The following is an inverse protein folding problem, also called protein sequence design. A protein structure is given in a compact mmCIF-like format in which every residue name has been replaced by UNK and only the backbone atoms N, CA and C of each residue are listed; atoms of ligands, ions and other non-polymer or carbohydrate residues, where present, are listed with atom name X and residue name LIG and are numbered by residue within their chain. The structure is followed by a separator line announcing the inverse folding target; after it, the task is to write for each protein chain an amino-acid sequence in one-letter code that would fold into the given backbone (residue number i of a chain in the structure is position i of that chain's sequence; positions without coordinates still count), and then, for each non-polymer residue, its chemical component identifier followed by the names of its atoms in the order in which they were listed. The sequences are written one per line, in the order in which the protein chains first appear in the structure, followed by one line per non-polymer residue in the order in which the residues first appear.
data_IF_480892799630
#
_entry.id   IF_480892799630
#
_cell.length_a   1.000
_cell.length_b   1.000
_cell.length_c   1.000
_cell.angle_alpha   90.00
_cell.angle_beta   90.00
_cell.angle_gamma   90.00
#
_symmetry.space_group_name_H-M   'P 1'
#
loop_
_entity.id
_entity.type
_entity.pdbx_description
1 polymer ?
#
# COMPACT_ATOMS: atom_id res chain seq x y z
N UNK A 1 21.10 -22.94 38.82
CA UNK A 1 20.53 -22.39 37.52
C UNK A 1 19.77 -23.53 36.09
N UNK A 2 21.16 -24.60 36.35
CA UNK A 2 20.43 -25.64 35.05
C UNK A 2 19.17 -26.54 35.31
N UNK A 3 18.67 -26.72 36.78
CA UNK A 3 17.31 -26.86 37.52
C UNK A 3 16.50 -25.91 36.41
N UNK A 4 16.23 -24.87 36.12
CA UNK A 4 15.52 -23.91 36.26
C UNK A 4 15.32 -23.67 34.62
N UNK A 5 16.47 -23.76 33.97
CA UNK A 5 16.44 -24.68 32.50
C UNK A 5 15.74 -25.62 32.34
N UNK A 6 16.17 -26.49 32.49
CA UNK A 6 15.13 -27.49 32.84
C UNK A 6 13.45 -27.83 33.04
N UNK A 7 13.49 -26.68 33.69
CA UNK A 7 12.01 -26.69 34.57
C UNK A 7 11.82 -25.92 33.20
N UNK A 8 12.09 -25.12 32.68
CA UNK A 8 11.71 -23.74 31.50
C UNK A 8 11.37 -24.65 30.17
N UNK A 9 12.20 -25.87 30.22
CA UNK A 9 12.00 -26.63 28.81
C UNK A 9 11.22 -27.23 28.88
N UNK A 10 10.74 -28.15 30.20
CA UNK A 10 9.69 -28.60 30.31
C UNK A 10 8.38 -28.44 30.06
N UNK A 11 8.54 -26.99 30.96
CA UNK A 11 7.10 -26.31 30.59
C UNK A 11 7.05 -25.66 29.52
N UNK A 12 7.69 -24.85 28.65
CA UNK A 12 7.55 -25.05 27.11
C UNK A 12 6.73 -26.33 26.26
N UNK A 13 7.80 -27.17 26.63
CA UNK A 13 7.26 -28.73 25.86
C UNK A 13 5.97 -28.93 26.22
N UNK A 14 5.61 -28.82 27.51
CA UNK A 14 4.31 -29.38 28.00
C UNK A 14 2.87 -28.35 27.54
N UNK A 15 3.41 -27.12 27.75
CA UNK A 15 2.56 -26.02 26.78
C UNK A 15 2.31 -26.64 25.45
N UNK A 16 3.58 -27.31 24.62
CA UNK A 16 3.33 -27.04 23.27
C UNK A 16 2.62 -28.53 23.05
N UNK A 17 2.86 -29.61 23.69
CA UNK A 17 1.62 -30.90 23.95
C UNK A 17 0.34 -30.51 24.50
N UNK A 18 0.30 -29.69 25.01
CA UNK A 18 -1.12 -29.54 25.46
C UNK A 18 -2.03 -28.63 24.54
N UNK A 19 -0.78 -27.53 24.05
CA UNK A 19 -1.88 -26.77 22.37
C UNK A 19 -2.07 -27.51 21.37
N UNK A 20 -0.72 -28.95 21.26
CA UNK A 20 -1.41 -29.94 20.09
C UNK A 20 -2.47 -30.98 20.10
N UNK A 21 -2.65 -30.75 21.54
CA UNK A 21 -3.83 -31.90 22.16
C UNK A 21 -4.80 -31.01 22.16
N UNK A 22 -5.32 -29.78 22.52
CA UNK A 22 -6.11 -28.55 21.92
C UNK A 22 -7.04 -28.89 20.56
N UNK A 23 -6.16 -28.89 19.95
CA UNK A 23 -6.47 -28.40 18.30
C UNK A 23 -7.30 -29.05 17.75
N UNK A 24 -8.39 -28.35 17.39
CA UNK A 24 -9.40 -28.98 16.48
C UNK A 24 -9.63 -30.32 15.62
N UNK A 25 -10.49 -31.24 15.55
CA UNK A 25 -10.01 -32.54 14.25
C UNK A 25 -11.09 -31.84 13.29
N UNK A 26 -10.20 -30.59 12.89
CA UNK A 26 -10.80 -29.86 11.57
C UNK A 26 -10.52 -30.90 10.35
N UNK A 27 -11.36 -30.40 9.28
CA UNK A 27 -11.27 -31.32 8.36
C UNK A 27 -9.94 -30.35 7.47
N UNK A 28 -8.71 -29.93 7.98
CA UNK A 28 -7.52 -29.04 7.66
C UNK A 28 -7.37 -29.06 6.15
N UNK A 29 -6.82 -27.99 5.48
CA UNK A 29 -6.31 -28.04 4.42
C UNK A 29 -5.45 -28.76 4.22
N UNK A 30 -5.08 -29.49 3.44
CA UNK A 30 -3.39 -30.24 3.46
C UNK A 30 -2.24 -30.05 3.27
N UNK A 31 -1.29 -30.24 4.55
CA UNK A 31 -0.04 -29.53 4.62
C UNK A 31 0.81 -30.16 3.44
N UNK A 32 1.29 -29.46 2.67
CA UNK A 32 2.61 -29.80 2.09
C UNK A 32 3.17 -30.39 2.57
N UNK A 33 4.01 -31.46 2.20
CA UNK A 33 5.22 -32.62 2.67
C UNK A 33 6.75 -31.21 2.90
N UNK A 34 7.38 -30.83 3.49
CA UNK A 34 8.59 -30.54 3.66
C UNK A 34 9.94 -30.97 4.41
N UNK A 35 11.01 -31.03 4.12
CA UNK A 35 12.06 -32.03 4.33
C UNK A 35 12.83 -31.47 5.67
N UNK A 36 12.63 -30.38 5.68
CA UNK A 36 13.38 -29.37 7.26
C UNK A 36 12.32 -29.28 7.95
N UNK A 37 12.29 -29.84 9.57
CA UNK A 37 10.68 -30.03 10.53
C UNK A 37 11.12 -28.45 10.93
N UNK A 38 11.73 -27.05 11.19
CA UNK A 38 12.15 -26.26 11.76
C UNK A 38 12.23 -25.06 10.55
N UNK A 39 12.93 -25.26 9.14
CA UNK A 39 12.84 -23.90 8.14
C UNK A 39 11.20 -24.32 7.40
N UNK A 40 11.06 -25.48 7.16
CA UNK A 40 9.58 -25.93 6.56
C UNK A 40 9.96 -25.29 5.20
N UNK A 41 9.11 -24.98 4.50
CA UNK A 41 8.71 -24.36 3.19
C UNK A 41 9.41 -23.03 3.46
N UNK A 42 10.39 -22.39 3.99
CA UNK A 42 10.53 -21.07 4.07
C UNK A 42 11.92 -20.52 2.92
N UNK A 43 12.68 -21.37 2.65
CA UNK A 43 13.42 -21.10 1.68
C UNK A 43 12.87 -21.24 0.28
N UNK A 44 12.18 -22.47 0.01
CA UNK A 44 11.69 -22.81 -1.40
C UNK A 44 10.28 -21.08 -1.28
N UNK A 45 9.58 -20.92 -0.54
CA UNK A 45 8.94 -19.50 -0.79
C UNK A 45 9.41 -18.01 -1.01
N UNK A 46 10.67 -18.18 -0.86
CA UNK A 46 11.75 -16.88 -0.81
C UNK A 46 12.33 -17.14 -2.34
N UNK A 47 12.98 -18.18 -2.20
CA UNK A 47 13.78 -18.24 -3.48
C UNK A 47 13.46 -19.22 -4.76
N UNK A 48 11.89 -19.50 -4.60
CA UNK A 48 11.58 -20.00 -5.92
C UNK A 48 9.80 -20.07 -6.06
N UNK A 49 9.02 -19.22 -5.38
CA UNK A 49 7.95 -19.02 -4.60
C UNK A 49 7.04 -19.06 -6.24
N UNK A 50 7.62 -18.64 -7.29
CA UNK A 50 6.56 -18.93 -8.26
C UNK A 50 6.03 -20.34 -8.68
N UNK A 51 7.32 -21.17 -8.94
CA UNK A 51 7.42 -22.50 -9.42
C UNK A 51 7.24 -23.37 -8.12
N UNK A 52 7.16 -22.72 -7.02
CA UNK A 52 6.71 -23.55 -6.06
C UNK A 52 5.35 -23.52 -5.64
N UNK A 53 4.92 -22.42 -5.58
CA UNK A 53 3.45 -22.56 -5.49
C UNK A 53 2.66 -23.10 -6.63
N UNK A 54 3.20 -23.05 -7.65
CA UNK A 54 2.54 -23.88 -8.95
C UNK A 54 2.48 -25.22 -8.92
N UNK A 55 3.54 -25.73 -8.36
CA UNK A 55 3.71 -27.32 -8.33
C UNK A 55 2.62 -27.71 -7.01
N UNK A 56 2.58 -26.58 -5.69
CA UNK A 56 1.51 -26.95 -4.88
C UNK A 56 0.39 -26.93 -5.04
N UNK A 57 -0.10 -25.96 -5.55
CA UNK A 57 -1.62 -25.57 -6.58
C UNK A 57 -1.64 -26.88 -7.42
N UNK A 58 -1.10 -27.70 -8.34
CA UNK A 58 -1.38 -28.38 -8.78
C UNK A 58 -1.83 -30.10 -8.03
N UNK A 59 -0.51 -30.32 -7.08
CA UNK A 59 -1.04 -31.38 -6.20
C UNK A 59 -1.74 -31.26 -5.02
N UNK A 60 -2.18 -30.39 -4.12
CA UNK A 60 -2.34 -30.34 -3.29
C UNK A 60 -4.14 -29.07 -3.38
N UNK A 61 -4.44 -28.81 -5.09
CA UNK A 61 -5.60 -28.24 -4.90
C UNK A 61 -5.72 -26.39 -4.93
N UNK A 62 -6.51 -26.10 -4.69
CA UNK A 62 -7.26 -24.66 -4.83
C UNK A 62 -6.69 -24.25 -2.88
N UNK A 63 -6.72 -24.68 -1.83
CA UNK A 63 -6.50 -24.44 -1.10
C UNK A 63 -5.76 -25.25 0.07
N UNK A 64 -4.53 -24.87 0.28
CA UNK A 64 -3.53 -25.83 0.80
C UNK A 64 -2.45 -24.89 2.03
N UNK A 65 -1.66 -25.67 2.79
CA UNK A 65 -1.51 -25.48 4.00
C UNK A 65 0.50 -25.35 3.97
N UNK A 66 1.11 -23.83 4.05
CA UNK A 66 2.85 -24.33 4.07
C UNK A 66 3.01 -24.02 5.25
N UNK A 67 4.29 -24.63 5.98
CA UNK A 67 5.09 -24.41 7.07
C UNK A 67 5.73 -22.61 6.69
N UNK A 68 5.72 -22.10 6.98
CA UNK A 68 7.06 -20.71 6.92
C UNK A 68 6.73 -19.90 7.93
N UNK A 69 8.63 -19.38 8.27
CA UNK A 69 8.21 -18.73 9.46
C UNK A 69 7.82 -19.00 10.85
N UNK A 70 8.06 -20.20 10.91
CA UNK A 70 8.05 -21.17 12.05
C UNK A 70 5.99 -21.22 12.41
N UNK A 71 5.28 -20.94 11.60
CA UNK A 71 3.73 -20.89 11.37
C UNK A 71 3.17 -21.65 10.11
N UNK A 72 2.20 -22.23 10.38
CA UNK A 72 1.28 -22.89 9.44
C UNK A 72 0.75 -21.32 8.67
N UNK A 73 0.95 -21.34 7.45
CA UNK A 73 -0.19 -20.31 6.75
C UNK A 73 -1.04 -21.19 5.51
N UNK A 74 -2.05 -20.56 5.19
CA UNK A 74 -3.12 -21.33 4.64
C UNK A 74 -2.69 -20.46 3.17
N UNK A 75 -3.06 -20.90 2.20
CA UNK A 75 -2.93 -20.53 0.42
C UNK A 75 -3.99 -21.08 0.08
N UNK A 76 -4.50 -19.40 -0.71
CA UNK A 76 -6.09 -19.72 -1.49
C UNK A 76 -5.90 -19.48 -2.73
N UNK A 77 -6.34 -20.50 -3.19
CA UNK A 77 -5.91 -20.01 -4.89
C UNK A 77 -7.78 -19.35 -5.26
N UNK A 78 -7.89 -18.80 -6.62
CA UNK A 78 -8.62 -18.15 -7.42
C UNK A 78 -10.15 -18.90 -7.07
N UNK A 79 -10.47 -20.41 -6.75
CA UNK A 79 -11.64 -20.64 -6.78
C UNK A 79 -12.45 -19.99 -5.70
N UNK A 80 -11.53 -19.82 -4.48
CA UNK A 80 -12.30 -19.61 -2.82
C UNK A 80 -12.03 -18.19 -2.57
N UNK A 81 -10.83 -17.51 -3.43
CA UNK A 81 -10.38 -16.25 -3.05
C UNK A 81 -11.12 -15.10 -2.86
N UNK A 82 -12.52 -14.99 -3.05
CA UNK A 82 -14.04 -14.87 -3.09
C UNK A 82 -14.76 -14.95 -1.72
N UNK A 83 -14.42 -15.63 -1.22
CA UNK A 83 -14.92 -16.40 0.33
C UNK A 83 -14.12 -15.96 1.28
N UNK A 84 -12.99 -15.88 1.18
CA UNK A 84 -11.92 -15.29 1.87
C UNK A 84 -12.81 -13.41 1.83
N UNK A 85 -13.06 -12.77 0.84
CA UNK A 85 -12.65 -11.93 0.42
C UNK A 85 -15.10 -10.76 0.74
N UNK A 86 -15.21 -11.51 0.80
CA UNK A 86 -16.79 -11.13 0.91
C UNK A 86 -17.12 -11.74 2.64
N UNK A 87 -16.21 -12.56 3.46
CA UNK A 87 -16.40 -12.76 4.85
C UNK A 87 -15.53 -11.83 5.99
N UNK A 88 -15.92 -10.62 5.73
CA UNK A 88 -15.05 -9.63 6.77
C UNK A 88 -15.32 -10.19 8.53
N UNK A 89 -16.69 -10.88 8.42
CA UNK A 89 -17.06 -11.34 9.40
C UNK A 89 -16.12 -12.42 9.96
N UNK A 90 -15.50 -13.18 9.23
CA UNK A 90 -14.38 -14.42 9.47
C UNK A 90 -12.84 -14.28 9.28
N UNK A 91 -12.63 -13.58 8.09
CA UNK A 91 -10.92 -12.71 7.86
C UNK A 91 -10.88 -11.34 8.18
N UNK A 92 -10.30 -10.84 8.71
CA UNK A 92 -9.75 -9.55 9.05
C UNK A 92 -8.44 -9.34 8.09
N UNK A 93 -8.57 -8.43 7.36
CA UNK A 93 -7.14 -7.70 7.00
C UNK A 93 -6.30 -7.16 7.48
N UNK A 94 -6.95 -6.30 8.95
CA UNK A 94 -6.47 -4.79 9.65
C UNK A 94 -5.98 -5.92 11.17
N UNK A 95 -6.57 -7.20 11.56
CA UNK A 95 -5.96 -7.98 12.49
C UNK A 95 -4.66 -8.85 11.91
N UNK A 96 -4.58 -9.12 10.59
CA UNK A 96 -3.24 -9.79 10.07
C UNK A 96 -2.31 -9.08 9.88
N UNK A 97 -2.48 -7.37 9.32
CA UNK A 97 -1.46 -6.23 9.28
C UNK A 97 -1.04 -6.41 10.94
N UNK A 98 -1.97 -6.07 11.90
CA UNK A 98 -1.44 -5.92 13.77
C UNK A 98 -0.89 -7.14 13.87
N UNK A 99 -0.75 -8.40 13.50
CA UNK A 99 0.22 -9.50 13.55
C UNK A 99 2.05 -9.24 13.20
N UNK A 100 1.98 -8.65 12.18
CA UNK A 100 3.57 -8.64 11.44
C UNK A 100 4.02 -7.02 11.39
N UNK A 101 3.35 -6.09 11.82
CA UNK A 101 3.54 -4.66 11.85
C UNK A 101 3.15 -4.06 13.28
N UNK A 102 3.93 -3.92 13.80
CA UNK A 102 3.92 -2.60 15.26
C UNK A 102 3.10 -1.07 14.92
N UNK A 103 2.68 -1.19 13.91
CA UNK A 103 1.99 0.37 13.54
C UNK A 103 1.38 1.07 15.14
N UNK A 104 0.50 0.38 15.75
CA UNK A 104 0.19 1.18 16.95
C UNK A 104 1.07 1.50 17.90
N UNK A 105 2.15 0.77 17.62
CA UNK A 105 3.22 1.22 18.93
C UNK A 105 4.01 2.09 18.60
N UNK A 106 4.01 1.92 17.31
CA UNK A 106 5.02 3.20 16.23
C UNK A 106 4.68 4.88 16.31
N UNK A 107 2.98 4.29 15.79
CA UNK A 107 2.30 5.45 16.54
C UNK A 107 1.48 5.92 17.34
N UNK A 108 2.23 6.23 18.72
CA UNK A 108 1.48 6.18 20.43
C UNK A 108 -0.10 6.76 20.21
N UNK A 109 -0.44 7.51 19.41
CA UNK A 109 -1.53 7.92 19.84
C UNK A 109 -2.63 7.32 18.79
N UNK A 110 -2.62 6.16 17.63
CA UNK A 110 -3.00 5.48 16.89
C UNK A 110 -4.21 4.84 17.71
N UNK A 111 -4.57 4.57 18.37
CA UNK A 111 -5.29 3.94 19.14
C UNK A 111 -6.64 4.68 19.06
N UNK A 112 -6.25 5.80 19.43
CA UNK A 112 -7.37 7.27 19.28
C UNK A 112 -7.86 7.56 18.16
N UNK A 113 -7.47 6.69 16.96
CA UNK A 113 -7.70 7.45 15.65
C UNK A 113 -8.77 6.28 14.90
N UNK A 114 -9.93 6.52 15.37
CA UNK A 114 -11.02 5.22 14.81
C UNK A 114 -11.60 5.72 13.37
N UNK A 115 -11.73 5.18 12.74
CA UNK A 115 -12.64 5.17 11.25
C UNK A 115 -11.88 6.16 10.43
N UNK A 116 -10.49 5.62 10.23
CA UNK A 116 -9.11 6.21 8.80
C UNK A 116 -9.86 6.34 7.91
N UNK A 117 -10.43 5.27 7.54
CA UNK A 117 -11.07 5.14 5.82
C UNK A 117 -12.58 6.70 5.90
N UNK A 118 -13.10 6.85 6.73
CA UNK A 118 -14.07 7.45 6.76
C UNK A 118 -13.71 9.00 6.77
N UNK A 119 -12.86 9.52 7.28
CA UNK A 119 -11.59 10.48 7.37
C UNK A 119 -11.24 10.67 5.86
N UNK A 120 -10.33 9.71 5.67
CA UNK A 120 -9.84 9.59 4.03
C UNK A 120 -11.09 10.39 3.02
N UNK A 121 -12.28 9.27 3.33
CA UNK A 121 -13.38 9.69 2.52
C UNK A 121 -13.63 10.89 2.50
N UNK A 122 -13.94 11.56 3.24
CA UNK A 122 -14.78 13.05 3.87
C UNK A 122 -13.45 14.23 3.82
N UNK A 123 -11.98 13.85 3.65
CA UNK A 123 -11.29 14.78 4.07
C UNK A 123 -10.68 15.23 2.60
N UNK A 124 -10.51 13.99 1.68
CA UNK A 124 -9.92 13.81 0.79
C UNK A 124 -10.43 13.45 -0.14
N UNK A 125 -10.98 12.40 -0.31
CA UNK A 125 -11.68 11.67 -1.61
C UNK A 125 -13.19 12.43 -2.11
N UNK A 126 -13.57 12.53 -1.70
CA UNK A 126 -15.19 13.87 -2.24
C UNK A 126 -14.55 15.13 -1.99
N UNK A 127 -13.39 15.40 -1.92
CA UNK A 127 -12.94 16.42 -2.06
C UNK A 127 -11.88 16.51 -3.81
N UNK A 128 -11.77 15.48 -4.41
CA UNK A 128 -10.76 15.42 -5.37
C UNK A 128 -10.90 16.09 -6.39
N UNK A 129 -12.14 16.59 -6.86
CA UNK A 129 -12.24 17.40 -8.15
C UNK A 129 -11.71 18.65 -8.19
N UNK A 130 -12.09 19.43 -6.09
CA UNK A 130 -11.42 20.49 -5.77
C UNK A 130 -10.23 20.86 -5.82
N UNK A 131 -9.35 19.51 -5.38
CA UNK A 131 -8.21 19.63 -5.41
C UNK A 131 -7.58 19.33 -6.69
N UNK A 132 -8.18 19.11 -7.93
CA UNK A 132 -8.09 18.91 -9.13
C UNK A 132 -6.77 19.70 -9.68
N UNK A 133 -6.65 20.85 -9.83
CA UNK A 133 -5.86 21.84 -9.98
C UNK A 133 -4.50 22.03 -9.36
N UNK A 134 -4.76 22.10 -8.02
CA UNK A 134 -3.21 21.98 -6.80
C UNK A 134 -2.85 20.56 -7.07
N UNK A 135 -3.32 19.30 -7.17
CA UNK A 135 -3.09 18.05 -7.48
C UNK A 135 -1.81 18.63 -9.18
N UNK A 136 -2.03 18.74 -9.85
CA UNK A 136 -1.78 18.84 -11.60
C UNK A 136 -0.72 20.01 -11.29
N UNK A 137 -0.83 21.05 -10.33
CA UNK A 137 0.20 22.52 -10.21
C UNK A 137 1.71 22.07 -9.64
N UNK A 138 1.05 20.87 -8.31
CA UNK A 138 2.09 20.17 -7.57
C UNK A 138 3.25 19.22 -8.19
N UNK A 139 2.76 18.66 -9.00
CA UNK A 139 2.88 17.61 -9.67
C UNK A 139 3.43 17.78 -11.00
N UNK A 140 3.51 18.86 -11.56
CA UNK A 140 3.83 19.53 -12.76
C UNK A 140 5.31 20.17 -12.08
N UNK A 141 5.55 21.16 -11.37
CA UNK A 141 6.56 22.05 -10.60
C UNK A 141 7.20 20.53 -9.91
N UNK A 142 6.86 19.47 -9.12
CA UNK A 142 8.24 18.41 -8.62
C UNK A 142 8.62 17.67 -9.65
N UNK A 143 7.70 17.58 -10.64
CA UNK A 143 8.72 16.68 -12.25
C UNK A 143 9.47 17.99 -13.00
N UNK A 144 9.09 19.13 -12.69
CA UNK A 144 10.04 19.99 -13.15
C UNK A 144 11.58 20.29 -12.14
N UNK A 145 11.28 20.39 -11.12
CA UNK A 145 11.93 20.27 -10.08
C UNK A 145 13.23 19.07 -10.09
N UNK A 146 12.72 18.10 -10.65
CA UNK A 146 13.03 16.64 -10.31
C UNK A 146 13.87 16.46 -11.52
N UNK A 147 13.28 16.51 -12.90
CA UNK A 147 13.70 16.06 -13.91
C UNK A 147 14.18 16.56 -14.96
N UNK A 148 13.71 18.20 -14.61
CA UNK A 148 13.94 19.02 -15.72
C UNK A 148 13.65 19.06 -17.29
N UNK A 149 14.10 20.24 -17.86
CA UNK A 149 13.98 19.80 -19.03
C UNK A 149 15.11 19.17 -19.66
N UNK A 150 15.00 18.22 -20.49
CA UNK A 150 16.06 17.29 -21.18
C UNK A 150 15.90 17.34 -22.68
N UNK A 151 17.41 18.56 -22.84
CA UNK A 151 17.56 18.67 -24.44
C UNK A 151 18.48 17.17 -24.36
N UNK A 152 19.20 17.10 -24.00
CA UNK A 152 20.09 15.72 -24.03
C UNK A 152 19.85 14.45 -22.82
N UNK A 153 20.28 13.66 -23.60
CA UNK A 153 19.47 11.90 -22.17
C UNK A 153 20.11 12.12 -21.06
N UNK A 154 19.14 11.67 -20.22
CA UNK A 154 19.64 11.82 -18.89
C UNK A 154 19.63 10.44 -18.09
N UNK A 155 20.59 10.25 -17.56
CA UNK A 155 20.40 8.58 -17.25
C UNK A 155 19.84 8.87 -15.52
N UNK A 156 18.44 8.04 -14.96
CA UNK A 156 18.07 7.83 -13.98
C UNK A 156 18.50 6.68 -13.07
N UNK A 157 19.47 6.06 -12.53
CA UNK A 157 19.60 5.39 -11.52
C UNK A 157 18.67 4.85 -10.43
N UNK A 158 18.02 5.83 -9.86
CA UNK A 158 17.00 5.28 -9.28
C UNK A 158 15.42 5.90 -9.38
N UNK A 159 14.64 5.30 -10.41
CA UNK A 159 13.81 5.56 -10.69
C UNK A 159 12.19 6.21 -9.56
N UNK A 160 12.32 4.93 -8.60
CA UNK A 160 11.52 4.80 -7.67
C UNK A 160 11.76 6.25 -6.36
N UNK A 161 13.02 6.06 -6.35
CA UNK A 161 13.29 7.52 -5.57
C UNK A 161 12.96 8.79 -6.03
N UNK A 162 13.05 9.21 -7.32
CA UNK A 162 12.87 10.32 -7.92
C UNK A 162 10.85 10.05 -8.13
N UNK A 163 10.47 9.33 -8.28
CA UNK A 163 9.19 9.68 -8.55
C UNK A 163 8.38 9.56 -6.85
N UNK A 164 9.02 9.00 -5.68
CA UNK A 164 8.15 9.05 -4.71
C UNK A 164 8.66 10.48 -4.27
N UNK A 165 9.75 11.38 -4.97
CA UNK A 165 9.75 13.20 -4.03
C UNK A 165 8.64 13.40 -5.12
N UNK A 166 8.20 13.43 -6.07
CA UNK A 166 7.57 13.74 -6.82
C UNK A 166 5.84 13.62 -6.60
N UNK A 167 5.70 12.74 -6.36
CA UNK A 167 4.25 12.01 -5.54
C UNK A 167 4.25 12.44 -4.43
N UNK A 168 5.23 12.93 -3.76
CA UNK A 168 4.80 13.20 -2.13
C UNK A 168 4.73 15.07 -2.03
N UNK A 169 5.24 15.66 -3.35
CA UNK A 169 4.73 17.20 -3.17
C UNK A 169 3.03 17.69 -3.46
N UNK A 170 2.30 17.23 -4.39
CA UNK A 170 0.87 17.15 -4.24
C UNK A 170 0.19 16.56 -3.17
N UNK A 171 0.31 15.31 -2.40
CA UNK A 171 -0.15 14.92 -1.20
C UNK A 171 0.35 15.50 -0.16
N UNK A 172 1.54 16.05 0.29
CA UNK A 172 1.78 16.93 0.99
C UNK A 172 1.15 18.55 1.23
N UNK A 173 0.96 18.93 0.09
CA UNK A 173 0.03 20.14 -0.01
C UNK A 173 -1.23 19.96 -0.07
N UNK A 174 -1.74 18.86 -0.59
CA UNK A 174 -3.10 18.77 -0.31
C UNK A 174 -3.49 18.58 1.45
N UNK A 175 -2.23 17.76 2.48
CA UNK A 175 -2.24 17.40 3.72
C UNK A 175 -2.53 18.17 4.42
N UNK A 176 -1.08 19.59 4.38
CA UNK A 176 -0.39 20.10 5.25
C UNK A 176 -0.48 21.88 4.57
N UNK A 177 -1.07 21.44 3.67
CA UNK A 177 -1.06 23.29 2.60
C UNK A 177 -0.30 23.37 1.92
N UNK A 178 -0.70 24.28 1.39
CA UNK A 178 0.53 24.75 0.03
C UNK A 178 2.21 25.63 0.85
N UNK A 179 1.74 26.58 1.97
CA UNK A 179 2.78 26.98 2.59
C UNK A 179 3.85 26.03 3.00
N UNK A 180 3.37 24.96 3.53
CA UNK A 180 4.25 24.38 4.41
C UNK A 180 5.10 22.52 3.19
N UNK A 181 4.33 22.29 2.30
CA UNK A 181 4.76 21.88 1.72
C UNK A 181 5.55 22.32 0.65
N UNK A 182 6.03 24.01 0.89
CA UNK A 182 7.43 24.54 0.11
C UNK A 182 8.84 23.77 0.79
N UNK A 183 8.45 23.13 2.12
CA UNK A 183 9.92 23.22 2.88
C UNK A 183 10.19 21.63 2.33
N UNK A 184 11.69 21.46 1.72
CA UNK A 184 12.15 20.32 1.23
C UNK A 184 11.96 19.27 3.01
N UNK A 185 12.16 19.33 3.60
CA UNK A 185 12.65 18.64 4.91
C UNK A 185 10.94 18.10 4.94
N UNK A 186 9.94 18.77 4.47
CA UNK A 186 8.64 18.48 5.13
C UNK A 186 8.36 17.12 3.64
N UNK A 187 8.82 17.32 2.42
CA UNK A 187 8.89 16.56 0.95
C UNK A 187 9.62 15.59 1.48
N UNK A 188 10.77 15.64 1.81
CA UNK A 188 11.48 14.36 2.26
C UNK A 188 11.27 13.45 3.57
N UNK A 189 10.33 13.92 4.35
CA UNK A 189 9.36 13.31 5.45
C UNK A 189 8.35 12.90 4.57
N UNK A 190 7.76 13.37 3.66
CA UNK A 190 6.63 12.67 2.85
C UNK A 190 7.38 10.92 2.13
N UNK A 191 8.58 11.88 1.44
CA UNK A 191 8.83 10.37 0.65
C UNK A 191 9.85 9.45 1.33
N UNK A 192 10.15 9.56 2.87
CA UNK A 192 10.61 8.42 3.07
C UNK A 192 10.52 8.02 4.33
N UNK A 193 9.31 8.46 5.23
CA UNK A 193 8.33 8.15 6.36
C UNK A 193 7.90 6.60 6.35
N UNK A 194 7.61 6.32 4.41
CA UNK A 194 6.66 4.79 4.97
C UNK A 194 8.16 3.59 4.80
N UNK A 195 9.65 4.03 3.87
CA UNK A 195 10.37 3.06 3.91
C UNK A 195 10.93 3.22 5.11
N UNK A 196 11.18 4.00 5.83
CA UNK A 196 12.18 3.91 7.17
C UNK A 196 10.96 3.09 8.28
N UNK A 197 9.94 3.74 8.38
CA UNK A 197 8.77 2.88 8.79
C UNK A 197 8.70 1.19 8.84
N UNK A 198 8.27 0.98 7.27
CA UNK A 198 8.12 -0.45 6.72
C UNK A 198 9.48 -1.28 7.30
N UNK A 199 10.87 -0.86 8.01
CA UNK A 199 12.21 -1.87 8.02
C UNK A 199 11.57 -2.74 8.64
N UNK A 200 10.66 -2.48 9.92
CA UNK A 200 9.47 -4.32 10.79
C UNK A 200 8.87 -5.14 9.75
N UNK A 201 8.94 -4.57 8.02
CA UNK A 201 7.90 -5.83 7.85
C UNK A 201 9.23 -6.17 7.02
N UNK A 202 10.43 -5.65 6.64
CA UNK A 202 11.35 -5.40 5.68
C UNK A 202 12.56 -7.06 6.15
N UNK A 203 12.67 -6.49 7.96
CA UNK A 203 13.00 -7.87 8.47
C UNK A 203 12.50 -9.16 8.68
N UNK A 204 13.25 -9.90 8.34
CA UNK A 204 12.76 -11.67 8.10
C UNK A 204 12.38 -11.64 9.39
N UNK A 205 11.30 -12.52 10.09
CA UNK A 205 10.77 -12.99 11.08
C UNK A 205 11.77 -14.36 11.51
N UNK A 206 12.83 -14.28 11.66
CA UNK A 206 13.88 -15.28 12.25
C UNK A 206 13.67 -15.48 13.39
N UNK A 207 12.72 -14.93 14.54
CA UNK A 207 12.59 -15.28 15.96
C UNK A 207 11.31 -16.03 16.23
N UNK A 208 10.66 -16.08 14.92
CA UNK A 208 9.36 -16.55 14.48
C UNK A 208 9.72 -18.16 14.48
N UNK A 209 10.69 -18.77 13.80
CA UNK A 209 11.43 -19.85 14.10
C UNK A 209 11.11 -20.77 15.64
N UNK A 210 11.39 -20.20 16.60
CA UNK A 210 11.26 -20.19 17.78
C UNK A 210 10.04 -20.41 18.65
N UNK A 211 9.17 -19.06 18.24
CA UNK A 211 7.84 -19.20 18.77
C UNK A 211 6.87 -17.93 17.41
N UNK A 212 5.90 -18.51 16.87
CA UNK A 212 5.49 -17.41 16.30
C UNK A 212 5.15 -16.47 16.65
N UNK A 213 4.95 -14.91 15.83
CA UNK A 213 4.86 -14.03 16.23
C UNK A 213 6.08 -13.47 17.57
N UNK A 214 7.03 -14.24 17.97
CA UNK A 214 7.99 -14.00 18.87
C UNK A 214 8.67 -12.66 18.44
N UNK A 215 8.81 -12.71 16.75
CA UNK A 215 9.59 -11.37 15.92
C UNK A 215 8.60 -9.54 16.45
N UNK A 216 7.60 -9.91 15.87
CA UNK A 216 6.87 -8.57 16.22
C UNK A 216 6.64 -8.05 17.74
N UNK A 217 6.55 -9.65 19.01
CA UNK A 217 6.67 -9.05 20.31
C UNK A 217 7.74 -8.45 20.65
N UNK A 218 8.96 -8.83 20.52
CA UNK A 218 10.15 -7.90 20.34
C UNK A 218 9.89 -6.86 19.78
N UNK A 219 9.83 -6.33 18.54
CA UNK A 219 9.89 -5.50 17.96
C UNK A 219 8.75 -4.24 18.69
N UNK A 220 7.65 -4.67 19.40
CA UNK A 220 6.97 -4.04 20.24
C UNK A 220 6.97 -3.33 21.64
N UNK A 221 8.26 -4.62 22.05
CA UNK A 221 8.87 -4.37 23.29
C UNK A 221 10.17 -3.23 22.80
N UNK A 222 10.89 -3.27 22.14
CA UNK A 222 11.80 -2.15 21.44
C UNK A 222 11.28 -0.74 21.79
N UNK A 223 10.03 -0.90 20.76
CA UNK A 223 9.05 0.43 20.37
C UNK A 223 8.70 0.80 21.88
N UNK A 224 7.88 0.25 22.67
CA UNK A 224 7.51 0.79 23.96
C UNK A 224 8.71 1.07 25.08
N UNK A 225 10.40 0.50 25.09
CA UNK A 225 11.33 0.98 25.80
C UNK A 225 12.00 2.46 25.06
N UNK A 226 11.28 2.52 23.85
CA UNK A 226 11.91 3.88 23.33
C UNK A 226 13.33 4.01 22.61
N UNK A 227 13.86 2.25 22.99
CA UNK A 227 15.02 1.79 22.36
C UNK A 227 15.20 2.47 20.86
N UNK A 228 14.30 2.27 20.02
CA UNK A 228 14.30 2.22 18.91
C UNK A 228 12.66 2.89 17.95
N UNK A 229 12.56 4.01 17.45
CA UNK A 229 11.21 4.22 16.32
C UNK A 229 11.69 5.25 15.39
N UNK A 230 11.34 3.93 14.04
CA UNK A 230 11.74 5.31 12.82
C UNK A 230 11.36 5.84 12.57
N UNK A 231 9.62 6.53 13.20
CA UNK A 231 8.96 7.15 13.13
C UNK A 231 9.20 8.89 13.39
N UNK A 232 10.24 8.58 14.80
CA UNK A 232 10.08 9.69 15.64
C UNK A 232 10.71 11.21 14.96
N UNK A 233 12.13 10.66 13.84
CA UNK A 233 12.45 11.72 13.13
C UNK A 233 11.16 12.48 12.42
N UNK A 234 10.69 12.03 11.78
CA UNK A 234 9.79 12.04 11.15
C UNK A 234 8.55 12.80 11.71
N UNK A 235 8.34 12.29 12.48
CA UNK A 235 7.37 13.04 13.40
C UNK A 235 7.73 14.79 14.18
N UNK A 236 8.88 14.86 14.45
CA UNK A 236 9.44 15.74 15.24
C UNK A 236 9.54 16.85 13.94
N UNK A 237 9.61 16.39 12.48
CA UNK A 237 9.87 17.57 11.57
C UNK A 237 8.41 18.10 11.12
N UNK A 238 7.30 17.14 11.04
CA UNK A 238 5.91 17.21 11.26
C UNK A 238 5.48 18.42 12.53
N UNK A 239 6.05 18.36 13.86
CA UNK A 239 5.27 18.44 15.05
C UNK A 239 6.36 20.45 14.83
N UNK A 240 7.31 20.13 14.28
CA UNK A 240 8.04 21.52 14.44
C UNK A 240 7.03 22.37 13.11
N UNK A 241 6.57 22.15 12.34
CA UNK A 241 5.71 22.89 11.11
C UNK A 241 4.33 22.97 11.47
N UNK A 242 4.04 22.00 11.90
CA UNK A 242 2.42 22.33 12.30
C UNK A 242 1.99 23.35 13.27
N UNK A 243 3.47 23.21 14.58
CA UNK A 243 3.02 24.35 14.89
C UNK A 243 3.16 25.77 15.34
N UNK A 244 3.85 25.99 13.76
CA UNK A 244 3.65 27.30 13.04
C UNK A 244 2.90 27.57 12.36
N UNK A 245 1.99 26.64 12.06
CA UNK A 245 0.89 26.62 10.75
C UNK A 245 -0.08 26.82 11.56
N UNK A 246 -0.24 25.69 12.82
CA UNK A 246 -1.67 25.86 13.53
C UNK A 246 -1.43 27.40 14.24
N UNK A 247 -0.55 27.26 15.00
CA UNK A 247 -0.65 28.95 15.33
C UNK A 247 -1.00 30.13 14.79
N UNK A 248 -0.05 30.14 13.43
CA UNK A 248 -0.43 31.39 12.56
C UNK A 248 -2.16 30.83 12.25
N UNK A 249 -2.31 30.29 11.48
CA UNK A 249 -3.93 29.66 11.15
C UNK A 249 -5.01 30.11 12.38
N UNK A 250 -4.46 30.00 13.48
CA UNK A 250 -5.48 30.53 14.53
C UNK A 250 -5.62 31.83 15.00
N UNK A 251 -4.29 32.29 14.67
CA UNK A 251 -4.02 33.96 14.86
C UNK A 251 -4.68 34.89 14.00
N UNK A 252 -4.45 34.17 12.32
CA UNK A 252 -4.93 35.08 11.62
C UNK A 252 -6.58 34.89 11.27
N UNK A 253 -7.01 33.51 11.62
CA UNK A 253 -8.36 33.77 11.91
C UNK A 253 -9.01 34.56 13.17
N UNK A 254 -8.36 34.95 13.94
CA UNK A 254 -8.90 35.99 15.40
C UNK A 254 -8.36 37.44 14.50
N UNK A 255 -7.33 37.68 14.09
CA UNK A 255 -7.59 39.01 13.75
C UNK A 255 -8.16 39.48 12.16
N UNK A 256 -8.67 38.37 11.47
CA UNK A 256 -9.07 38.94 10.63
C UNK A 256 -10.92 38.37 10.23
N UNK A 257 -11.43 37.53 10.99
CA UNK A 257 -12.29 37.32 12.06
C UNK A 257 -13.42 36.89 10.20
N UNK A 258 -14.71 37.72 10.19
CA UNK A 258 -15.24 36.88 8.92
C UNK A 258 -14.61 37.10 7.48
N UNK A 259 -13.94 38.15 7.59
CA UNK A 259 -12.65 38.17 5.88
C UNK A 259 -11.47 37.01 5.87
N UNK A 260 -11.58 36.41 6.89
CA UNK A 260 -10.45 35.04 6.95
C UNK A 260 -10.30 34.07 5.90
N UNK A 261 -9.86 33.85 5.28
CA UNK A 261 -9.53 32.85 3.98
C UNK A 261 -9.48 31.19 4.84
N UNK A 262 -10.38 30.63 4.88
CA UNK A 262 -9.96 29.29 5.39
C UNK A 262 -9.52 28.18 4.24
N UNK A 263 -8.14 27.85 4.99
CA UNK A 263 -7.48 26.77 3.64
C UNK A 263 -7.85 26.21 3.49
N UNK A 264 -8.11 25.17 2.84
CA UNK A 264 -8.56 23.90 2.18
C UNK A 264 -7.85 23.01 2.07
N UNK A 265 -7.05 21.86 3.42
CA UNK A 265 -6.41 21.30 3.01
C UNK A 265 -6.93 20.19 4.78
N UNK A 266 -6.15 18.95 4.61
CA UNK A 266 -6.31 18.28 5.79
C UNK A 266 -6.55 18.57 7.33
N UNK A 267 -5.01 19.72 7.30
CA UNK A 267 -4.73 20.32 8.30
C UNK A 267 -6.02 21.06 9.05
N UNK A 268 -6.53 21.79 8.43
CA UNK A 268 -7.65 22.25 8.41
C UNK A 268 -8.90 21.90 9.07
N UNK A 269 -9.12 20.94 8.02
CA UNK A 269 -10.46 19.86 8.50
C UNK A 269 -9.95 19.21 10.06
N UNK A 270 -8.71 19.01 10.07
CA UNK A 270 -8.49 18.47 11.21
C UNK A 270 -8.36 19.55 12.59
N UNK A 271 -8.24 20.56 12.32
CA UNK A 271 -8.13 21.73 13.23
C UNK A 271 -10.08 22.23 13.79
N UNK A 272 -11.09 21.36 12.50
CA UNK A 272 -12.40 22.18 13.05
C UNK A 272 -12.89 20.57 13.18
N UNK A 273 -12.27 19.50 13.23
CA UNK A 273 -13.07 18.29 14.38
C UNK A 273 -13.29 18.78 15.73
N UNK A 274 -14.35 18.28 15.99
CA UNK A 274 -15.38 18.67 17.72
C UNK A 274 -13.98 18.24 18.64
N UNK A 275 -12.91 17.63 19.04
CA UNK A 275 -11.82 17.19 19.42
C UNK A 275 -10.84 17.76 19.54
N UNK A 276 -10.78 18.67 18.45
CA UNK A 276 -9.61 19.80 18.39
C UNK A 276 -9.60 20.97 19.67
N UNK A 277 -8.43 21.61 20.57
CA UNK A 277 -8.50 22.19 21.63
C UNK A 277 -7.91 22.87 21.09
N UNK A 278 -8.16 24.43 20.51
CA UNK A 278 -7.14 25.33 20.63
C UNK A 278 -6.23 26.00 21.22
N UNK A 279 -6.49 25.71 22.56
CA UNK A 279 -5.75 25.75 23.45
C UNK A 279 -4.96 25.09 24.68
N UNK A 280 -5.12 24.06 23.63
CA UNK A 280 -4.13 22.27 24.33
C UNK A 280 -4.25 21.44 22.92
N UNK A 281 -3.28 22.09 21.78
CA UNK A 281 -3.37 21.53 20.69
C UNK A 281 -2.32 20.54 21.04
N UNK A 282 -2.66 19.13 20.64
CA UNK A 282 -2.40 17.64 20.61
C UNK A 282 -1.44 17.72 19.43
N UNK A 283 -0.37 17.94 19.02
CA UNK A 283 0.47 18.00 18.39
C UNK A 283 0.99 17.15 17.84
N UNK A 284 1.39 16.09 18.61
CA UNK A 284 1.65 14.51 18.74
C UNK A 284 0.64 13.41 18.14
N UNK A 285 -0.58 13.99 18.11
CA UNK A 285 -1.87 13.28 17.44
C UNK A 285 -2.00 13.30 16.20
N UNK A 286 -1.96 14.90 15.66
CA UNK A 286 -2.06 15.52 14.52
C UNK A 286 -0.84 14.84 13.51
N UNK A 287 0.30 14.53 14.08
CA UNK A 287 1.21 13.87 13.47
C UNK A 287 1.07 12.98 13.17
N UNK A 288 0.87 12.06 14.23
CA UNK A 288 1.01 10.48 13.91
C UNK A 288 -0.83 10.17 12.66
N UNK A 289 -1.81 11.20 13.17
CA UNK A 289 -2.78 10.82 12.18
C UNK A 289 -2.49 11.45 10.43
N UNK A 290 -1.39 12.25 10.63
CA UNK A 290 -0.54 12.70 8.94
C UNK A 290 0.49 11.31 9.03
N UNK A 291 0.98 10.48 9.65
CA UNK A 291 1.82 9.57 9.59
C UNK A 291 1.08 8.79 9.26
N UNK A 292 0.02 7.99 9.39
CA UNK A 292 -0.79 7.31 9.08
C UNK A 292 -1.46 6.98 7.53
N UNK A 293 -2.14 8.50 7.18
CA UNK A 293 -1.91 8.76 5.86
C UNK A 293 -0.56 8.70 4.90
N UNK A 294 0.46 9.47 5.16
CA UNK A 294 1.80 9.41 4.43
C UNK A 294 1.92 7.87 4.42
N UNK A 295 1.77 6.99 5.17
CA UNK A 295 1.99 5.68 5.25
C UNK A 295 1.78 4.62 4.30
N UNK A 296 0.20 4.71 3.66
CA UNK A 296 -0.47 4.30 3.34
C UNK A 296 -0.71 5.30 1.56
N UNK A 297 -0.13 6.20 1.48
CA UNK A 297 -0.34 7.20 0.38
C UNK A 297 1.22 6.93 -0.23
N UNK A 298 1.76 7.18 -0.14
CA UNK A 298 2.98 7.61 -1.07
C UNK A 298 3.33 6.50 -1.78
N UNK A 299 3.63 5.48 -0.57
CA UNK A 299 4.69 4.26 -0.98
C UNK A 299 4.23 3.51 -2.28
N UNK A 300 2.88 3.00 -2.05
CA UNK A 300 1.88 2.03 -3.22
C UNK A 300 1.64 3.04 -4.37
N UNK A 301 1.63 4.18 -4.21
CA UNK A 301 1.23 5.11 -5.63
C UNK A 301 2.74 5.05 -6.21
N UNK A 302 3.87 5.72 -5.96
CA UNK A 302 4.94 5.89 -6.29
C UNK A 302 5.90 4.52 -6.72
N UNK A 303 5.37 3.17 -6.33
CA UNK A 303 5.75 2.04 -6.92
C UNK A 303 5.90 1.81 -7.93
N UNK A 304 3.52 2.25 -7.91
CA UNK A 304 2.89 2.16 -9.12
C UNK A 304 3.33 2.73 -10.18
N UNK A 305 3.49 4.02 -10.62
CA UNK A 305 3.98 5.45 -10.92
C UNK A 305 5.37 4.52 -11.39
N UNK A 306 6.19 3.67 -10.75
CA UNK A 306 7.75 3.82 -11.14
C UNK A 306 7.68 2.39 -11.87
N UNK A 307 6.86 1.58 -11.34
CA UNK A 307 6.69 0.27 -12.56
C UNK A 307 5.93 0.69 -14.10
N UNK A 308 5.32 1.30 -14.33
CA UNK A 308 4.39 1.71 -15.54
C UNK A 308 5.28 3.02 -16.36
N UNK A 309 6.59 3.60 -15.77
CA UNK A 309 7.59 4.32 -16.51
C UNK A 309 8.72 3.12 -16.71
N UNK A 310 8.45 2.36 -15.77
CA UNK A 310 9.57 1.28 -16.43
C UNK A 310 9.33 0.12 -18.02
N UNK A 311 7.72 0.10 -17.42
CA UNK A 311 7.33 -0.88 -18.27
C UNK A 311 6.90 -0.28 -19.61
N UNK A 312 6.66 1.12 -19.71
CA UNK A 312 6.77 2.40 -20.84
C UNK A 312 8.36 2.20 -21.41
N UNK A 313 9.26 2.23 -21.13
CA UNK A 313 10.68 2.75 -21.33
C UNK A 313 11.23 1.10 -22.16
N UNK A 314 10.37 0.10 -21.15
CA UNK A 314 10.63 -1.35 -21.87
C UNK A 314 10.20 -2.08 -23.20
N UNK A 315 9.35 -1.30 -23.48
CA UNK A 315 8.34 -1.87 -24.25
C UNK A 315 7.73 -0.32 -25.10
N UNK A 316 9.16 0.48 -25.93
CA UNK A 316 8.56 1.99 -26.26
C UNK A 316 8.03 2.01 -27.86
N UNK A 317 7.70 0.60 -28.79
CA UNK A 317 6.37 0.63 -29.22
C UNK A 317 4.99 0.73 -28.93
N UNK A 318 4.58 0.91 -28.11
CA UNK A 318 3.22 1.77 -27.39
C UNK A 318 3.60 3.00 -26.74
N UNK A 319 4.25 4.04 -26.63
CA UNK A 319 4.79 5.10 -26.23
C UNK A 319 4.36 6.07 -27.50
N UNK A 320 4.02 6.06 -28.89
CA UNK A 320 3.40 6.75 -29.79
C UNK A 320 2.08 6.37 -29.56
N UNK A 321 1.67 5.73 -29.58
CA UNK A 321 0.17 5.10 -29.10
C UNK A 321 -0.80 5.93 -27.94
N UNK A 322 0.27 5.73 -26.36
CA UNK A 322 -0.02 6.28 -25.43
C UNK A 322 0.11 8.33 -25.87
N UNK A 323 0.89 8.57 -26.28
CA UNK A 323 1.11 9.82 -26.71
C UNK A 323 0.19 10.19 -28.08
N UNK A 324 -0.25 10.00 -28.59
CA UNK A 324 -1.29 10.61 -29.37
C UNK A 324 -2.48 10.53 -28.66
N UNK A 325 -3.14 9.97 -27.88
CA UNK A 325 -4.12 9.90 -27.12
C UNK A 325 -4.00 11.03 -25.37
N UNK A 326 -2.80 11.27 -25.23
CA UNK A 326 -2.22 12.18 -24.19
C UNK A 326 -2.22 13.59 -25.16
N UNK A 327 -2.11 13.62 -26.42
CA UNK A 327 -1.99 14.80 -27.47
C UNK A 327 -3.74 15.67 -27.15
N UNK A 328 -4.50 14.23 -27.68
CA UNK A 328 -5.89 14.40 -27.67
C UNK A 328 -6.64 15.00 -26.65
N UNK A 329 -6.53 14.35 -25.56
CA UNK A 329 -6.72 14.89 -24.33
C UNK A 329 -6.61 16.22 -23.57
N UNK A 330 -4.98 16.73 -24.02
CA UNK A 330 -4.36 18.00 -23.58
C UNK A 330 -5.36 19.17 -24.06
N UNK A 331 -5.87 18.96 -25.31
CA UNK A 331 -6.68 20.01 -26.06
C UNK A 331 -8.01 20.61 -25.46
N UNK A 332 -8.12 19.43 -23.96
CA UNK A 332 -9.51 19.94 -22.69
C UNK A 332 -8.80 20.63 -21.86
N UNK A 333 -6.86 20.75 -21.79
CA UNK A 333 -6.88 21.60 -20.69
C UNK A 333 -6.83 23.41 -21.00
N UNK A 334 -6.63 23.85 -19.95
CA UNK A 334 -6.86 25.36 -19.77
C UNK A 334 -5.42 26.20 -20.58
N UNK A 335 -5.64 27.24 -20.41
CA UNK A 335 -4.30 27.98 -20.67
C UNK A 335 -2.99 27.66 -20.26
N UNK A 336 -3.51 27.81 -18.69
CA UNK A 336 -2.51 27.08 -18.05
C UNK A 336 -1.83 25.41 -17.84
N UNK A 337 -1.82 24.79 -19.12
CA UNK A 337 -2.45 23.46 -19.47
C UNK A 337 -2.78 22.76 -17.99
N UNK A 338 -3.95 23.22 -17.88
CA UNK A 338 -4.46 22.13 -16.60
C UNK A 338 -5.62 21.18 -17.08
N UNK A 339 -6.03 20.18 -16.49
CA UNK A 339 -7.21 19.55 -17.51
C UNK A 339 -8.11 19.65 -16.77
N UNK A 340 -8.96 19.62 -17.39
CA UNK A 340 -10.47 19.26 -16.36
C UNK A 340 -10.66 18.04 -15.82
N UNK A 341 -10.76 17.44 -14.23
CA UNK A 341 -10.83 16.63 -13.65
C UNK A 341 -11.48 15.50 -14.65
N UNK A 342 -12.85 15.41 -15.01
CA UNK A 342 -13.45 15.03 -16.01
C UNK A 342 -12.79 14.11 -16.79
N UNK A 343 -11.48 15.13 -17.89
CA UNK A 343 -10.61 14.85 -18.91
C UNK A 343 -9.82 13.11 -18.60
N UNK A 344 -9.85 12.79 -17.65
CA UNK A 344 -8.98 11.67 -16.81
C UNK A 344 -9.74 10.51 -17.29
N UNK A 345 -11.33 10.57 -17.45
CA UNK A 345 -11.96 9.85 -18.16
C UNK A 345 -11.69 9.18 -20.13
N UNK A 346 -10.75 10.22 -20.31
CA UNK A 346 -10.87 10.42 -21.54
C UNK A 346 -9.62 9.75 -21.82
N UNK A 347 -8.51 9.28 -20.88
CA UNK A 347 -7.29 8.33 -20.93
C UNK A 347 -7.54 7.11 -20.99
N UNK A 348 -8.57 6.70 -21.60
CA UNK A 348 -8.76 5.43 -21.70
C UNK A 348 -7.61 3.91 -22.15
N UNK A 349 -6.69 4.18 -22.80
CA UNK A 349 -5.61 3.55 -23.14
C UNK A 349 -4.18 3.52 -21.99
N UNK A 350 -4.45 4.96 -21.67
CA UNK A 350 -3.33 4.79 -20.24
C UNK A 350 -4.07 4.60 -19.01
N UNK A 351 -5.08 4.32 -18.68
CA UNK A 351 -5.61 3.61 -17.46
C UNK A 351 -5.49 2.17 -18.10
N UNK A 352 -6.15 1.23 -19.11
CA UNK A 352 -5.47 -0.08 -19.46
C UNK A 352 -4.19 -0.44 -19.47
N UNK A 353 -3.10 0.69 -19.86
CA UNK A 353 -1.64 0.18 -19.55
C UNK A 353 -1.41 0.18 -18.14
N UNK A 354 -2.01 1.17 -17.10
CA UNK A 354 -1.66 1.25 -15.89
C UNK A 354 -2.23 0.01 -15.04
N UNK A 355 -3.55 -0.68 -15.85
CA UNK A 355 -3.82 -1.62 -15.38
C UNK A 355 -3.30 -2.91 -15.53
N UNK A 356 -2.77 -3.04 -16.58
CA UNK A 356 -2.03 -4.07 -17.10
C UNK A 356 -0.36 -4.56 -16.16
N UNK A 357 0.03 -3.31 -16.19
CA UNK A 357 1.25 -2.79 -15.35
C UNK A 357 0.89 -3.37 -13.69
N UNK A 358 -0.04 -2.79 -13.21
CA UNK A 358 -0.33 -3.00 -11.60
C UNK A 358 -0.68 -4.38 -11.62
N UNK A 359 -1.67 -5.42 -12.98
CA UNK A 359 -1.80 -6.59 -12.55
C UNK A 359 -0.42 -7.52 -12.82
N UNK A 360 0.58 -7.58 -13.60
CA UNK A 360 1.92 -8.03 -13.75
C UNK A 360 2.64 -7.80 -13.12
N UNK A 361 3.08 -6.50 -12.52
CA UNK A 361 4.32 -6.39 -11.22
C UNK A 361 3.83 -6.38 -9.69
N UNK A 362 2.52 -6.95 -9.55
CA UNK A 362 2.24 -7.40 -7.88
C UNK A 362 2.51 -8.50 -7.63
N UNK A 363 1.95 -8.79 -6.14
CA UNK A 363 3.03 -10.02 -5.34
C UNK A 363 2.38 -11.53 -6.06
N UNK A 364 3.29 -12.21 -5.71
CA UNK A 364 2.79 -13.57 -6.07
C UNK A 364 1.72 -14.20 -5.18
N UNK A 365 1.69 -13.47 -4.04
CA UNK A 365 0.36 -13.75 -2.67
C UNK A 365 0.70 -12.50 -1.89
N UNK A 366 -0.33 -12.04 -1.91
CA UNK A 366 -0.87 -11.19 -0.51
C UNK A 366 -2.08 -11.14 0.11
N UNK A 367 -2.84 -10.18 -0.12
CA UNK A 367 -3.45 -9.49 1.00
C UNK A 367 -4.00 -10.63 2.40
N UNK A 368 -3.39 -10.60 3.11
CA UNK A 368 -3.38 -11.50 4.42
C UNK A 368 -3.73 -11.21 4.88
N UNK A 369 -5.17 -12.12 5.44
CA UNK A 369 -5.84 -11.89 6.50
C UNK A 369 -5.79 -13.15 7.83
N UNK A 370 -6.21 -12.57 8.95
CA UNK A 370 -6.14 -13.48 10.13
C UNK A 370 -7.86 -14.06 10.15
N UNK A 371 -8.01 -15.14 10.81
CA UNK A 371 -9.23 -15.90 10.76
C UNK A 371 -9.60 -15.78 12.16
N UNK A 372 -10.78 -14.90 12.51
CA UNK A 372 -11.36 -14.70 13.48
C UNK A 372 -12.17 -15.96 14.73
N UNK A 373 -12.48 -16.73 13.33
CA UNK A 373 -13.16 -17.85 14.03
C UNK A 373 -13.10 -19.05 13.04
N UNK A 374 -13.24 -20.06 13.50
CA UNK A 374 -13.50 -21.23 12.86
C UNK A 374 -14.47 -20.87 11.76
N UNK A 375 -13.71 -21.62 10.32
CA UNK A 375 -14.90 -21.30 8.85
C UNK A 375 -14.52 -22.59 8.84
N UNK A 376 -15.85 -23.07 7.56
CA UNK A 376 -15.96 -23.98 6.43
C UNK A 376 -15.56 -23.68 5.68
N UNK A 377 -15.43 -23.70 3.96
CA UNK A 377 -15.17 -23.40 2.99
C UNK A 377 -16.30 -23.95 2.36
N UNK A 378 -16.52 -23.83 1.00
CA UNK A 378 -17.62 -23.98 0.32
C UNK A 378 -17.46 -25.44 -0.28
N UNK A 379 -16.10 -25.71 -0.24
CA UNK A 379 -15.64 -27.30 -0.52
C UNK A 379 -15.53 -28.16 0.85
N UNK A 380 -15.98 -27.84 1.89
CA UNK A 380 -15.86 -28.69 3.09
C UNK A 380 -14.54 -29.13 3.63
N UNK A 381 -13.48 -28.03 3.67
CA UNK A 381 -12.12 -27.84 3.97
C UNK A 381 -12.68 -26.52 5.32
N UNK A 382 -11.69 -27.12 6.36
CA UNK A 382 -12.42 -26.15 7.48
C UNK A 382 -10.53 -25.60 7.57
N UNK A 383 -10.72 -23.91 8.20
CA UNK A 383 -10.26 -23.50 8.84
C UNK A 383 -9.89 -23.18 9.86
N UNK A 384 -8.95 -23.16 11.13
CA UNK A 384 -8.94 -22.93 12.71
C UNK A 384 -9.04 -20.94 12.88
N UNK A 385 -9.38 -20.88 13.61
CA UNK A 385 -9.09 -19.83 14.23
C UNK A 385 -7.69 -19.13 14.43
N UNK A 386 -7.63 -17.85 14.80
CA UNK A 386 -6.13 -17.82 15.00
C UNK A 386 -4.86 -17.86 13.57
N UNK A 387 -5.02 -18.63 12.77
CA UNK A 387 -4.60 -18.92 11.42
C UNK A 387 -4.58 -17.65 10.76
N UNK A 388 -3.43 -17.83 9.56
CA UNK A 388 -3.32 -16.58 8.39
C UNK A 388 -3.53 -17.33 7.53
N UNK A 389 -4.05 -16.40 6.34
CA UNK A 389 -4.63 -16.76 5.16
C UNK A 389 -3.89 -15.93 4.15
N UNK A 390 -3.85 -16.34 3.07
CA UNK A 390 -2.80 -15.29 2.25
C UNK A 390 -3.66 -16.01 0.80
N UNK A 391 -4.28 -15.17 -0.10
CA UNK A 391 -4.67 -15.31 -1.57
C UNK A 391 -3.12 -15.24 -2.37
N UNK A 392 -3.46 -16.40 -3.28
CA UNK A 392 -2.47 -16.78 -4.27
C UNK A 392 -2.72 -15.80 -5.64
N UNK A 393 -2.08 -14.49 -5.85
CA UNK A 393 -2.47 -13.71 -7.08
C UNK A 393 -2.25 -14.87 -7.94
N UNK A 394 -1.16 -15.19 -8.53
CA UNK A 394 -0.59 -15.51 -9.71
C UNK A 394 -2.20 -16.87 -10.50
N UNK A 395 -2.82 -17.34 -9.39
CA UNK A 395 -3.27 -18.29 -9.72
C UNK A 395 -4.09 -17.79 -10.56
N UNK A 396 -5.14 -16.53 -9.87
CA UNK A 396 -5.85 -15.63 -10.50
C UNK A 396 -5.10 -14.72 -11.72
N UNK A 397 -4.42 -14.07 -11.37
CA UNK A 397 -3.57 -13.53 -13.12
C UNK A 397 -2.82 -13.95 -14.07
N UNK A 398 -2.62 -15.29 -14.45
CA UNK A 398 -1.81 -16.04 -15.39
C UNK A 398 -3.36 -17.14 -15.64
N UNK A 399 -4.13 -17.02 -15.45
CA UNK A 399 -5.61 -17.78 -15.91
C UNK A 399 -6.38 -17.27 -16.76
N UNK A 400 -5.98 -18.17 -18.08
CA UNK A 400 -7.12 -17.80 -19.39
C UNK A 400 -7.88 -17.39 -19.50
N UNK A 401 -8.72 -18.33 -18.65
CA UNK A 401 -10.60 -17.91 -18.45
C UNK A 401 -10.75 -16.90 -17.44
N UNK A 402 -9.68 -16.11 -16.78
CA UNK A 402 -10.07 -14.88 -16.26
C UNK A 402 -9.47 -13.68 -17.14
N UNK A 403 -8.26 -13.75 -17.16
CA UNK A 403 -7.24 -12.29 -18.10
C UNK A 403 -7.69 -12.63 -19.40
N UNK A 404 -7.79 -13.44 -20.45
CA UNK A 404 -8.20 -13.64 -21.92
C UNK A 404 -6.87 -14.50 -22.04
N UNK A 405 -6.56 -14.45 -23.60
CA UNK A 405 -5.36 -15.24 -24.03
C UNK A 405 -3.61 -14.59 -23.57
N UNK A 406 -3.23 -15.48 -23.58
CA UNK A 406 -1.74 -15.48 -23.02
C UNK A 406 -1.67 -14.30 -21.75
N UNK A 407 -2.04 -14.67 -20.79
CA UNK A 407 -2.34 -13.36 -19.56
C UNK A 407 -0.92 -13.50 -18.47
N UNK A 408 0.45 -14.25 -19.16
CA UNK A 408 1.54 -13.82 -19.00
C UNK A 408 2.77 -12.72 -19.33
N UNK A 409 2.03 -12.47 -20.67
CA UNK A 409 2.14 -11.46 -21.65
C UNK A 409 1.77 -9.87 -21.05
N UNK A 410 2.28 -8.94 -21.27
CA UNK A 410 2.09 -7.60 -21.32
C UNK A 410 1.57 -6.84 -22.19
N UNK A 411 0.00 -6.68 -22.22
CA UNK A 411 -0.65 -6.34 -23.01
C UNK A 411 -1.48 -5.01 -22.39
N UNK A 412 -0.78 -4.07 -22.85
CA UNK A 412 -1.36 -2.38 -22.90
C UNK A 412 -2.42 -2.51 -22.58
N UNK A 413 -3.38 -2.61 -23.64
CA UNK A 413 -4.51 -2.41 -23.99
C UNK A 413 -5.35 -3.86 -24.06
N UNK A 414 -5.36 -4.77 -23.17
CA UNK A 414 -5.86 -5.81 -23.04
C UNK A 414 -7.53 -5.37 -22.45
N UNK A 415 -7.25 -4.44 -21.60
CA UNK A 415 -9.03 -3.93 -20.72
C UNK A 415 -9.53 -2.86 -21.54
N UNK A 416 -9.16 -2.41 -22.96
CA UNK A 416 -9.58 -1.08 -23.55
C UNK A 416 -11.33 -1.36 -24.20
N UNK A 417 -11.67 -2.42 -24.53
CA UNK A 417 -12.36 -3.02 -24.92
C UNK A 417 -13.46 -3.39 -23.76
N UNK A 418 -13.41 -3.80 -23.25
CA UNK A 418 -14.09 -3.42 -21.74
C UNK A 418 -14.22 -2.66 -21.00
N UNK A 419 -13.58 -1.00 -21.67
CA UNK A 419 -13.89 -0.29 -20.64
C UNK A 419 -13.72 -0.27 -19.40
N UNK A 420 -13.01 -1.27 -18.62
CA UNK A 420 -12.84 -1.15 -17.33
C UNK A 420 -11.80 -0.40 -16.20
N UNK A 421 -12.17 0.96 -15.68
CA UNK A 421 -10.92 1.95 -15.43
C UNK A 421 -10.02 0.59 -14.38
N UNK A 422 -8.72 1.11 -14.19
CA UNK A 422 -7.55 0.43 -13.35
C UNK A 422 -8.32 0.89 -11.89
N UNK A 423 -8.72 1.77 -11.66
CA UNK A 423 -9.31 1.36 -10.00
C UNK A 423 -10.09 0.77 -9.93
N UNK A 424 -10.86 -0.02 -10.63
CA UNK A 424 -12.06 -1.17 -10.51
C UNK A 424 -11.53 -2.35 -9.99
N UNK A 425 -12.02 -2.58 -8.84
CA UNK A 425 -11.87 -4.37 -8.20
C UNK A 425 -13.22 -4.95 -9.05
N UNK A 426 -12.28 -6.23 -9.31
CA UNK A 426 -13.22 -7.00 -9.74
C UNK A 426 -12.29 -8.58 -9.28
N UNK A 427 -13.32 -9.47 -9.36
CA UNK A 427 -12.84 -11.14 -8.92
C UNK A 427 -11.59 -11.49 -9.60
N UNK A 428 -10.99 -11.31 -10.45
CA UNK A 428 -9.89 -11.00 -10.93
C UNK A 428 -8.84 -10.43 -11.29
N UNK A 429 -9.30 -8.62 -10.49
CA UNK A 429 -8.30 -7.97 -10.81
C UNK A 429 -8.34 -7.55 -9.03
N UNK A 430 -7.26 -7.97 -8.34
CA UNK A 430 -7.25 -7.51 -6.68
C UNK A 430 -6.28 -6.60 -6.37
N UNK A 431 -5.38 -6.11 -7.67
CA UNK A 431 -4.40 -4.87 -7.43
C UNK A 431 -4.70 -3.80 -5.69
N UNK A 432 -6.38 -3.52 -6.04
CA UNK A 432 -6.57 -2.88 -4.74
C UNK A 432 -7.34 -3.55 -3.39
N UNK A 433 -7.19 -4.68 -3.46
CA UNK A 433 -8.18 -5.49 -2.47
C UNK A 433 -9.55 -6.37 -3.22
N UNK A 434 -9.71 -6.39 -2.13
CA UNK A 434 -11.24 -6.66 -2.18
C UNK A 434 -12.20 -6.78 -1.35
N UNK A 435 -14.05 -6.69 -1.43
CA UNK A 435 -14.67 -6.62 -0.47
C UNK A 435 -14.77 -5.42 -0.02
N UNK A 436 -14.92 -5.42 1.66
CA UNK A 436 -15.12 -4.25 2.73
C UNK A 436 -13.68 -3.64 2.64
N UNK A 437 -12.74 -4.78 2.44
CA UNK A 437 -11.34 -3.86 2.85
C UNK A 437 -10.79 -3.24 1.58
N UNK A 438 -11.50 -3.15 0.08
CA UNK A 438 -10.76 -2.73 -1.06
C UNK A 438 -10.43 -1.63 -0.43
N UNK A 439 -8.89 -1.13 -1.24
CA UNK A 439 -8.45 0.36 -1.25
C UNK A 439 -9.23 1.64 -1.38
N UNK A 440 -9.39 2.09 0.17
CA UNK A 440 -10.77 3.38 -0.33
C UNK A 440 -9.91 4.12 -1.07
N UNK A 441 -8.65 4.65 -1.10
CA UNK A 441 -8.28 5.53 -1.67
C UNK A 441 -7.67 5.40 -3.32
N UNK A 442 -7.69 4.14 -3.74
CA UNK A 442 -7.59 3.35 -5.28
C UNK A 442 -8.17 4.84 -6.16
N UNK A 443 -9.05 5.25 -6.05
CA UNK A 443 -9.44 6.44 -7.37
C UNK A 443 -8.74 7.32 -7.10
N UNK A 444 -7.63 7.94 -6.10
CA UNK A 444 -6.93 9.22 -5.40
C UNK A 444 -5.74 8.38 -6.72
N UNK A 445 -5.51 7.42 -6.30
CA UNK A 445 -3.87 7.08 -6.69
C UNK A 445 -3.74 6.63 -7.96
N UNK A 446 -5.05 6.29 -8.72
CA UNK A 446 -5.10 6.43 -10.56
C UNK A 446 -5.30 7.56 -10.83
N UNK A 447 -5.97 8.38 -10.74
CA UNK A 447 -6.30 9.80 -11.10
C UNK A 447 -4.61 10.60 -10.79
N UNK A 448 -3.97 10.48 -9.67
CA UNK A 448 -2.75 10.91 -9.40
C UNK A 448 -1.50 9.90 -10.51
N UNK A 449 -1.30 9.11 -10.80
CA UNK A 449 -0.88 8.80 -11.40
C UNK A 449 -0.47 8.82 -12.91
N UNK A 450 -2.44 9.10 -13.68
CA UNK A 450 -2.71 9.44 -14.73
C UNK A 450 -2.15 10.84 -14.99
N UNK A 451 -1.73 11.58 -14.26
CA UNK A 451 -2.21 12.99 -13.86
C UNK A 451 -0.43 13.57 -14.62
N UNK A 452 0.26 12.44 -13.60
CA UNK A 452 1.75 12.18 -13.66
C UNK A 452 2.36 12.03 -14.97
N UNK A 453 1.53 10.82 -15.63
CA UNK A 453 1.83 10.20 -16.55
C UNK A 453 1.74 10.69 -18.11
N UNK A 454 0.58 11.22 -17.98
CA UNK A 454 0.02 12.57 -18.74
C UNK A 454 1.28 13.58 -19.15
N UNK A 455 1.57 14.10 -18.29
CA UNK A 455 2.62 14.99 -18.24
C UNK A 455 4.17 14.54 -18.97
N UNK A 456 4.23 13.58 -17.85
CA UNK A 456 5.63 12.97 -18.34
C UNK A 456 5.66 12.28 -19.86
N UNK A 457 4.71 11.53 -20.25
CA UNK A 457 4.77 11.18 -21.80
C UNK A 457 4.60 12.44 -23.23
N UNK A 458 4.06 13.37 -22.55
CA UNK A 458 4.21 14.44 -22.95
C UNK A 458 5.31 15.10 -23.39
N UNK A 459 6.25 15.21 -22.33
CA UNK A 459 7.28 15.87 -21.98
C UNK A 459 9.03 15.00 -22.82
N UNK A 460 8.61 13.81 -22.20
CA UNK A 460 9.79 12.90 -22.18
C UNK A 460 9.67 11.79 -23.06
N UNK A 461 10.44 11.69 -23.34
CA UNK A 461 11.21 9.93 -24.12
C UNK A 461 12.22 8.83 -23.38
N UNK A 462 11.21 8.39 -22.96
CA UNK A 462 11.49 6.92 -21.76
C UNK A 462 12.33 5.63 -22.78
N UNK A 463 13.58 5.83 -22.31
CA UNK A 463 14.02 4.19 -22.53
C UNK A 463 14.86 3.36 -21.32
N UNK A 464 15.09 2.04 -21.52
CA UNK A 464 15.75 1.71 -20.85
C UNK A 464 17.10 1.95 -21.27
N UNK A 465 18.20 1.79 -20.34
CA UNK A 465 19.54 1.90 -20.67
C UNK A 465 20.38 1.43 -21.75
N UNK A 466 19.70 -0.03 -21.63
CA UNK A 466 20.39 -0.96 -22.54
C UNK A 466 20.06 -0.80 -24.01
N UNK A 467 19.61 0.36 -24.02
CA UNK A 467 19.07 0.96 -25.51
C UNK A 467 19.99 2.03 -25.97
N UNK A 468 20.15 2.73 -25.08
CA UNK A 468 21.35 3.86 -25.31
C UNK A 468 22.73 3.54 -25.70
#
# INVERSE_FOLDING_TARGET
MYQVIILGFILIITLYVLKRMREPKLNMPPLVRYKFPIIGHTYSYLYNTEEFLKQCRKEYGDIFCLYIWGQVRIIVGKEHSQEVLSRDDVFDFSKAIERIFPGDVMLKTLERFTNTSKVLKEYVLNKMKFYNERMQNSLYSATKKQIGECDEPKVIYNIYNLITKIISTPIANIFVGEEISQYEEIITTFAEFTSDSAIFLMIPPILDFIYPGLQNYINRIILRLGLYNPAVKHQNILIKHLKKQICKRLQDKEKYGESWKRPDDFLQDTMEEEDFDPNNVDYPFIADKLGVFIFVSIHSTSSTCANAIIDLASRPEYMQELYEEQLEVHKEADENGILPFEALNNMKKLDSFIRESLRLTGFITGLQHAILKDYTFSNGLQVPEDYLIDLYFDDIYEDESLQGPNPKSFEPFRHLDANVPASKVTRNYLAFGGGKHACPGRQFAINEIKFFMHDAILKYNFRTVSEL
#
